data_IF_039493999882
#
_entry.id   IF_039493999882
#
_cell.length_a   1.000
_cell.length_b   1.000
_cell.length_c   1.000
_cell.angle_alpha   90.00
_cell.angle_beta   90.00
_cell.angle_gamma   90.00
#
_symmetry.space_group_name_H-M   'P 1'
#
loop_
_entity.id
_entity.type
_entity.pdbx_description
1 polymer ?
#
# COMPACT_ATOMS: atom_id res chain seq x y z
N UNK A 1 22.32 -24.21 10.16
CA UNK A 1 21.73 -24.70 9.06
C UNK A 1 20.77 -23.39 9.00
N UNK A 2 21.02 -23.04 7.38
CA UNK A 2 19.92 -21.92 6.99
C UNK A 2 18.85 -22.27 6.10
N UNK A 3 17.97 -21.95 6.83
CA UNK A 3 16.69 -22.63 6.11
C UNK A 3 16.12 -21.75 5.25
N UNK A 4 16.20 -22.38 4.00
CA UNK A 4 16.14 -21.14 2.84
C UNK A 4 14.60 -20.81 2.40
N UNK A 5 14.71 -19.55 3.15
CA UNK A 5 13.22 -18.75 3.37
C UNK A 5 13.55 -17.62 1.49
N UNK A 6 13.20 -18.52 0.69
CA UNK A 6 13.63 -17.64 -0.07
C UNK A 6 11.90 -17.32 -0.45
N UNK A 7 10.93 -17.73 -0.20
CA UNK A 7 9.32 -17.11 -0.59
C UNK A 7 9.75 -16.36 1.00
N UNK A 8 8.38 -15.07 1.27
CA UNK A 8 7.45 -14.41 2.12
C UNK A 8 6.56 -13.75 1.53
N UNK A 9 5.57 -13.91 2.86
CA UNK A 9 4.08 -13.09 2.21
C UNK A 9 4.42 -12.15 3.35
N UNK A 10 3.53 -10.95 2.49
CA UNK A 10 3.79 -9.49 3.02
C UNK A 10 2.08 -9.23 2.63
N UNK A 11 0.85 -9.25 3.75
CA UNK A 11 -0.30 -9.04 3.79
C UNK A 11 -0.37 -7.50 2.65
N UNK A 12 0.35 -6.49 2.98
CA UNK A 12 -0.24 -5.14 1.97
C UNK A 12 0.73 -5.17 1.00
N UNK A 13 1.94 -6.12 0.32
CA UNK A 13 2.18 -5.98 -0.75
C UNK A 13 2.39 -7.34 -1.41
N UNK A 14 2.02 -8.83 -0.82
CA UNK A 14 1.71 -9.37 -1.65
C UNK A 14 2.95 -10.61 -1.27
N UNK A 15 3.19 -11.61 -2.25
CA UNK A 15 3.60 -12.68 -1.99
C UNK A 15 5.13 -12.34 -2.97
N UNK A 16 6.60 -12.65 -2.35
CA UNK A 16 7.64 -12.44 -2.67
C UNK A 16 8.53 -13.28 -2.53
N UNK A 17 9.73 -13.39 -3.53
CA UNK A 17 10.83 -14.21 -3.40
C UNK A 17 12.40 -13.54 -3.32
N UNK A 18 13.11 -13.72 -2.20
CA UNK A 18 14.08 -13.33 -1.71
C UNK A 18 15.20 -13.68 -3.12
N UNK A 19 15.74 -13.22 -3.92
CA UNK A 19 16.50 -13.47 -4.63
C UNK A 19 17.99 -13.61 -3.98
N UNK A 20 18.46 -12.62 -3.28
CA UNK A 20 19.77 -12.29 -2.44
C UNK A 20 19.52 -11.81 -1.00
N UNK A 21 19.95 -12.37 -0.15
CA UNK A 21 20.55 -12.36 1.29
C UNK A 21 21.71 -11.94 1.60
N UNK A 22 22.23 -10.75 2.29
CA UNK A 22 23.53 -10.59 2.55
C UNK A 22 23.60 -9.80 4.15
N UNK A 23 23.52 -10.50 4.94
CA UNK A 23 23.96 -9.27 6.14
C UNK A 23 22.46 -9.06 6.09
N UNK A 24 22.32 -7.83 6.76
CA UNK A 24 20.86 -7.39 6.97
C UNK A 24 20.02 -6.56 5.99
N UNK A 25 20.89 -6.87 4.81
CA UNK A 25 20.24 -6.38 3.40
C UNK A 25 19.31 -7.89 2.20
N UNK A 26 18.41 -7.65 1.98
CA UNK A 26 17.76 -8.64 1.30
C UNK A 26 17.23 -7.88 -0.02
N UNK A 27 17.26 -8.18 -1.51
CA UNK A 27 16.88 -8.18 -2.66
C UNK A 27 15.91 -8.98 -2.97
N UNK A 28 14.50 -8.73 -3.34
CA UNK A 28 13.34 -9.95 -3.96
C UNK A 28 12.45 -9.00 -5.36
N UNK A 29 12.03 -9.96 -5.37
CA UNK A 29 10.62 -9.56 -6.75
C UNK A 29 9.21 -9.63 -5.40
N UNK A 30 8.46 -9.58 -6.09
CA UNK A 30 7.27 -9.71 -5.55
C UNK A 30 6.05 -9.53 -6.40
N UNK A 31 4.84 -10.19 -6.50
CA UNK A 31 3.77 -10.34 -7.26
C UNK A 31 2.79 -9.57 -5.78
N UNK A 32 2.24 -8.60 -5.88
CA UNK A 32 1.12 -7.74 -5.18
C UNK A 32 -0.16 -7.34 -5.92
N UNK A 33 -0.84 -6.70 -5.18
CA UNK A 33 -2.08 -6.38 -5.45
C UNK A 33 -2.06 -4.96 -5.70
N UNK A 34 -3.03 -4.24 -6.38
CA UNK A 34 -3.31 -2.59 -6.94
C UNK A 34 -5.04 -2.79 -6.88
N UNK A 35 -5.09 -1.88 -5.64
CA UNK A 35 -6.67 -1.86 -5.72
C UNK A 35 -7.19 -1.01 -6.63
N UNK A 36 -8.57 -1.25 -6.93
CA UNK A 36 -9.74 -0.43 -7.74
C UNK A 36 -10.03 0.81 -7.15
N UNK A 37 -11.22 1.06 -7.86
CA UNK A 37 -11.93 2.14 -7.12
C UNK A 37 -13.51 1.24 -7.91
N UNK A 38 -14.34 1.19 -6.57
CA UNK A 38 -15.91 0.76 -7.20
C UNK A 38 -16.54 1.71 -7.49
N UNK A 39 -17.62 1.82 -7.85
CA UNK A 39 -18.41 2.58 -8.64
C UNK A 39 -20.15 2.25 -7.64
N UNK A 40 -19.93 2.75 -6.17
CA UNK A 40 -20.75 2.47 -5.45
C UNK A 40 -20.76 4.25 -4.63
N UNK A 41 -22.02 3.72 -4.10
CA UNK A 41 -22.06 5.25 -3.20
C UNK A 41 -21.90 6.96 -4.00
N UNK A 42 -21.23 7.48 -3.54
CA UNK A 42 -21.02 8.63 -3.80
C UNK A 42 -20.05 8.44 -5.39
N UNK A 43 -19.72 7.21 -5.40
CA UNK A 43 -18.63 7.01 -6.94
C UNK A 43 -19.90 6.36 -7.91
N UNK A 44 -21.13 6.67 -7.96
CA UNK A 44 -21.93 5.57 -8.81
C UNK A 44 -21.73 6.31 -9.83
N UNK A 45 -21.72 7.07 -10.36
CA UNK A 45 -21.63 8.08 -11.54
C UNK A 45 -20.47 7.83 -12.27
N UNK A 46 -19.58 7.47 -11.50
CA UNK A 46 -18.24 7.26 -12.37
C UNK A 46 -17.87 5.97 -12.73
N UNK A 47 -16.84 6.30 -13.66
CA UNK A 47 -16.60 4.70 -14.10
C UNK A 47 -16.05 4.04 -13.21
N UNK A 48 -16.21 2.71 -13.21
CA UNK A 48 -15.21 1.64 -12.25
C UNK A 48 -13.80 1.55 -12.85
N UNK A 49 -12.86 1.50 -11.66
CA UNK A 49 -11.18 1.12 -11.86
C UNK A 49 -11.21 -0.44 -11.24
N UNK A 50 -10.78 -1.19 -11.97
CA UNK A 50 -10.51 -2.18 -11.62
C UNK A 50 -9.23 -3.07 -11.36
N UNK A 51 -9.52 -3.05 -10.15
CA UNK A 51 -7.97 -3.75 -9.46
C UNK A 51 -7.41 -4.77 -10.32
N UNK A 52 -6.06 -5.23 -9.69
CA UNK A 52 -5.33 -6.05 -10.49
C UNK A 52 -4.10 -5.99 -9.74
N UNK A 53 -3.16 -7.39 -10.13
CA UNK A 53 -1.81 -7.52 -10.25
C UNK A 53 -0.72 -6.66 -10.53
N UNK A 54 0.52 -6.43 -9.62
CA UNK A 54 1.37 -5.52 -9.93
C UNK A 54 2.96 -6.53 -9.80
N UNK A 55 3.59 -6.58 -10.25
CA UNK A 55 4.94 -7.08 -10.21
C UNK A 55 5.81 -5.76 -9.43
N UNK A 56 7.11 -6.10 -8.71
CA UNK A 56 7.50 -4.98 -8.21
C UNK A 56 8.74 -5.54 -7.78
N UNK A 57 10.17 -4.98 -7.33
CA UNK A 57 11.80 -4.90 -6.86
C UNK A 57 10.91 -4.31 -5.75
N UNK A 58 11.97 -4.88 -5.11
CA UNK A 58 12.11 -4.53 -3.06
C UNK A 58 13.77 -4.80 -2.71
N UNK A 59 14.66 -3.93 -2.47
CA UNK A 59 15.41 -4.13 -1.42
C UNK A 59 14.92 -3.76 0.18
N UNK A 60 15.37 -4.04 1.26
CA UNK A 60 15.13 -3.96 2.57
C UNK A 60 16.22 -4.23 3.24
N UNK A 61 16.50 -3.44 4.45
CA UNK A 61 17.55 -3.36 5.63
C UNK A 61 16.78 -3.72 7.35
N UNK A 62 16.93 -4.95 7.35
CA UNK A 62 16.72 -5.16 8.74
C UNK A 62 18.05 -4.82 9.89
N UNK A 63 18.00 -3.66 10.64
CA UNK A 63 18.88 -3.34 11.74
C UNK A 63 18.31 -3.05 12.99
N UNK A 64 18.63 -4.12 13.96
CA UNK A 64 17.80 -4.26 14.81
C UNK A 64 16.52 -3.98 14.79
N UNK A 65 16.08 -3.04 15.98
CA UNK A 65 14.39 -3.03 16.22
C UNK A 65 14.23 -2.13 14.83
N UNK A 66 14.93 -1.52 13.64
CA UNK A 66 14.66 -0.58 12.34
C UNK A 66 14.35 -1.72 11.45
N UNK A 67 13.60 -1.29 10.22
CA UNK A 67 13.30 -2.14 9.30
C UNK A 67 13.20 -1.16 8.40
N UNK A 68 14.14 -0.83 7.44
CA UNK A 68 13.90 0.37 5.89
C UNK A 68 13.75 -0.85 4.97
N UNK A 69 12.69 0.09 4.17
CA UNK A 69 12.58 -0.55 2.65
C UNK A 69 12.51 0.23 1.46
N UNK A 70 13.00 0.14 -0.36
CA UNK A 70 12.47 0.96 -0.83
C UNK A 70 11.88 -0.28 -2.07
N UNK A 71 11.00 -0.11 -2.39
CA UNK A 71 10.25 -0.65 -3.78
C UNK A 71 9.79 0.24 -4.85
N UNK A 72 9.80 -0.51 -5.97
CA UNK A 72 9.03 0.10 -7.23
C UNK A 72 8.18 -1.21 -7.83
N UNK A 73 6.90 -0.67 -8.27
CA UNK A 73 5.62 -1.84 -8.69
C UNK A 73 4.98 -0.98 -9.97
N UNK A 74 4.74 -1.99 -10.62
CA UNK A 74 3.99 -1.87 -11.77
C UNK A 74 2.67 -2.52 -12.07
N UNK A 75 1.64 -2.16 -12.15
CA UNK A 75 0.05 -2.61 -12.54
C UNK A 75 0.68 -4.11 -13.86
N UNK A 76 0.21 -4.87 -13.88
CA UNK A 76 0.64 -5.70 -15.08
C UNK A 76 -1.26 -7.12 -15.49
N UNK A 77 -2.38 -6.48 -14.70
CA UNK A 77 -3.65 -6.72 -15.15
C UNK A 77 -4.61 -5.28 -14.37
N UNK A 78 -5.95 -5.00 -14.75
CA UNK A 78 -6.74 -4.02 -14.39
C UNK A 78 -6.31 -2.99 -14.88
N UNK A 79 -6.92 -1.96 -14.29
CA UNK A 79 -6.86 -0.45 -14.89
C UNK A 79 -6.23 0.59 -14.85
N UNK A 80 -5.38 0.07 -13.80
CA UNK A 80 -3.98 1.04 -13.37
C UNK A 80 -3.30 0.56 -14.12
N UNK A 81 -2.93 1.63 -14.92
CA UNK A 81 -1.32 2.03 -15.11
C UNK A 81 0.12 2.89 -14.80
N UNK A 82 1.22 2.80 -15.31
CA UNK A 82 1.88 3.50 -14.42
C UNK A 82 3.24 2.39 -13.61
N UNK A 83 3.10 3.25 -12.31
CA UNK A 83 4.44 2.84 -11.74
C UNK A 83 4.28 3.51 -10.58
N UNK A 84 4.61 3.08 -9.04
CA UNK A 84 4.59 3.78 -7.67
C UNK A 84 5.88 2.82 -6.74
N UNK A 85 6.69 3.99 -6.76
CA UNK A 85 7.63 3.78 -5.82
C UNK A 85 7.67 4.26 -4.64
N UNK A 86 7.96 3.62 -3.71
CA UNK A 86 7.80 3.28 -1.88
C UNK A 86 8.85 3.24 -1.44
N UNK A 87 8.84 4.37 -0.17
CA UNK A 87 10.15 3.98 0.60
C UNK A 87 9.22 4.18 2.30
N UNK A 88 9.91 3.18 2.97
CA UNK A 88 9.02 2.42 4.07
C UNK A 88 10.59 2.21 5.26
N UNK A 89 10.23 2.87 6.18
CA UNK A 89 10.67 2.92 7.59
C UNK A 89 9.84 2.54 8.81
N UNK A 90 10.27 1.42 9.42
CA UNK A 90 9.47 1.16 10.59
C UNK A 90 10.81 0.97 12.00
N UNK A 91 9.87 0.71 13.01
CA UNK A 91 10.29 0.38 14.20
C UNK A 91 9.58 -0.65 14.94
N UNK A 92 10.34 -1.86 15.23
CA UNK A 92 9.83 -3.28 15.70
C UNK A 92 10.21 -3.16 17.14
N UNK A 93 9.49 -3.86 17.73
CA UNK A 93 10.13 -3.93 19.51
C UNK A 93 8.77 -4.83 19.96
N UNK A 94 9.56 -5.86 20.89
CA UNK A 94 8.25 -6.57 21.62
C UNK A 94 8.36 -5.60 23.37
N UNK A 95 6.85 -5.72 23.23
CA UNK A 95 6.83 -4.87 24.14
C UNK A 95 6.46 -5.70 25.75
N UNK A 96 6.14 -7.39 25.42
CA UNK A 96 6.56 -8.08 25.98
C UNK A 96 6.80 -9.02 25.23
N UNK A 97 6.59 -10.12 26.19
CA UNK A 97 6.86 -12.37 25.71
C UNK A 97 5.90 -12.48 24.31
N UNK A 98 4.51 -12.13 24.61
CA UNK A 98 3.66 -12.24 23.76
C UNK A 98 3.33 -11.29 22.91
N UNK A 99 3.92 -9.90 22.85
CA UNK A 99 2.86 -8.66 22.06
C UNK A 99 4.55 -8.01 21.57
N UNK A 100 4.05 -7.89 20.48
CA UNK A 100 4.63 -7.14 19.58
C UNK A 100 4.10 -6.03 18.86
N UNK A 101 5.17 -4.81 18.46
CA UNK A 101 4.24 -3.08 17.93
C UNK A 101 5.67 -3.07 16.75
N UNK A 102 5.10 -3.06 15.82
CA UNK A 102 5.77 -1.99 14.52
C UNK A 102 4.87 -0.59 14.43
N UNK A 103 5.65 0.40 14.28
CA UNK A 103 5.31 1.30 13.72
C UNK A 103 6.05 1.94 13.05
N UNK A 104 5.59 3.05 11.74
CA UNK A 104 6.65 3.97 11.25
C UNK A 104 5.89 4.45 9.88
N UNK A 105 7.18 5.04 9.46
CA UNK A 105 6.48 6.43 8.49
C UNK A 105 6.50 5.30 6.94
N UNK A 106 5.56 5.98 5.69
CA UNK A 106 6.02 5.64 4.30
C UNK A 106 5.37 6.75 3.76
N UNK A 107 6.62 6.95 2.40
CA UNK A 107 6.31 7.57 1.55
C UNK A 107 5.66 6.91 0.08
N UNK A 108 4.80 7.37 -0.93
CA UNK A 108 4.52 6.47 -1.87
C UNK A 108 4.47 7.83 -2.81
N UNK A 109 5.60 7.28 -4.06
CA UNK A 109 5.12 8.15 -4.87
C UNK A 109 4.46 7.39 -6.27
N UNK A 110 3.12 7.81 -6.57
CA UNK A 110 2.81 7.21 -8.00
C UNK A 110 2.51 8.26 -9.52
N UNK A 111 3.30 7.66 -10.49
CA UNK A 111 3.52 8.15 -11.66
C UNK A 111 1.78 9.03 -12.22
N UNK A 112 2.09 9.82 -13.00
CA UNK A 112 0.94 10.44 -13.54
C UNK A 112 0.08 9.72 -14.38
N UNK A 113 0.45 8.33 -14.84
CA UNK A 113 -0.28 7.72 -15.07
C UNK A 113 -0.72 6.73 -14.30
N UNK A 114 -0.88 6.65 -13.30
CA UNK A 114 -1.32 5.81 -12.03
C UNK A 114 -1.93 7.07 -11.27
N UNK A 115 -1.86 8.28 -11.53
CA UNK A 115 -2.71 9.53 -10.98
C UNK A 115 -3.97 9.44 -11.59
N UNK A 116 -3.78 9.21 -12.92
CA UNK A 116 -4.85 9.59 -13.83
C UNK A 116 -5.52 8.43 -14.02
N UNK A 117 -5.40 7.09 -13.83
CA UNK A 117 -6.06 6.24 -13.59
C UNK A 117 -7.28 6.16 -12.09
N UNK A 118 -6.74 6.85 -11.48
CA UNK A 118 -7.48 6.26 -10.04
C UNK A 118 -7.74 8.16 -9.79
N UNK A 119 -7.57 8.95 -9.83
CA UNK A 119 -8.05 10.35 -9.60
C UNK A 119 -8.59 10.94 -10.94
N UNK A 120 -8.43 10.89 -11.93
CA UNK A 120 -8.68 11.76 -13.44
C UNK A 120 -10.73 11.32 -13.12
N UNK A 121 -11.25 12.68 -14.04
CA UNK A 121 -12.48 12.72 -13.99
C UNK A 121 -12.63 13.34 -15.60
N UNK A 122 -13.25 11.99 -16.52
CA UNK A 122 -13.45 12.39 -17.32
C UNK A 122 -14.42 13.47 -18.14
N UNK A 123 -14.95 13.99 -19.23
CA UNK A 123 -15.90 14.76 -19.17
C UNK A 123 -17.45 13.65 -19.88
N UNK A 124 -17.20 12.78 -19.63
CA UNK A 124 -18.29 11.84 -19.81
C UNK A 124 -18.58 11.60 -18.28
N UNK A 125 -17.75 11.18 -17.12
CA UNK A 125 -17.61 10.81 -15.93
C UNK A 125 -18.19 12.42 -15.14
N UNK A 126 -18.03 13.63 -15.33
CA UNK A 126 -18.34 14.98 -15.22
C UNK A 126 -19.33 15.34 -15.44
N UNK A 127 -20.08 15.18 -16.80
CA UNK A 127 -21.78 14.68 -17.34
C UNK A 127 -22.42 14.25 -16.52
N UNK A 128 -22.42 13.27 -15.79
CA UNK A 128 -22.76 11.88 -15.16
C UNK A 128 -23.19 12.17 -13.78
N UNK A 129 -21.96 13.16 -13.30
CA UNK A 129 -21.52 12.54 -11.63
C UNK A 129 -21.83 13.68 -10.94
N UNK A 130 -21.38 15.11 -12.16
CA UNK A 130 -21.46 16.80 -11.48
C UNK A 130 -20.25 16.96 -11.25
N UNK A 131 -18.96 16.28 -10.92
CA UNK A 131 -18.11 16.25 -10.62
C UNK A 131 -17.43 17.00 -11.77
N UNK A 132 -16.59 18.54 -11.53
CA UNK A 132 -15.70 19.02 -12.49
C UNK A 132 -15.07 17.80 -13.43
N UNK A 133 -14.42 17.97 -14.55
CA UNK A 133 -13.82 17.48 -15.04
C UNK A 133 -12.56 17.65 -15.00
N UNK A 134 -11.41 16.68 -14.84
CA UNK A 134 -10.25 16.57 -14.36
C UNK A 134 -9.30 16.17 -14.87
N UNK A 135 -8.26 16.41 -15.52
CA UNK A 135 -6.89 15.72 -16.37
C UNK A 135 -5.54 15.82 -14.95
N UNK A 136 -5.04 15.06 -15.38
CA UNK A 136 -3.62 14.59 -14.59
C UNK A 136 -2.64 14.90 -15.03
N UNK A 137 -1.68 16.07 -15.11
CA UNK A 137 -0.49 16.43 -15.51
C UNK A 137 0.26 16.20 -14.92
N UNK A 138 0.33 15.80 -13.68
CA UNK A 138 1.46 15.37 -12.74
C UNK A 138 1.50 13.59 -11.69
N UNK A 139 2.11 12.81 -11.77
CA UNK A 139 2.07 12.49 -10.32
C UNK A 139 1.95 13.04 -8.91
N UNK A 140 1.59 12.25 -8.25
CA UNK A 140 1.67 12.46 -6.48
C UNK A 140 2.25 11.86 -5.48
N UNK A 141 2.43 12.24 -4.07
CA UNK A 141 3.15 11.77 -3.06
C UNK A 141 1.74 11.16 -2.28
N UNK A 142 1.58 10.32 -1.86
CA UNK A 142 0.84 9.75 -0.44
C UNK A 142 1.93 9.77 0.92
N UNK A 143 2.20 10.18 1.85
CA UNK A 143 2.79 10.34 2.84
C UNK A 143 1.87 9.69 4.37
N UNK A 144 2.75 8.11 4.68
CA UNK A 144 1.74 7.39 5.54
C UNK A 144 2.12 7.33 7.10
N UNK A 145 1.26 7.26 8.16
CA UNK A 145 1.90 6.85 9.29
C UNK A 145 1.16 5.68 10.22
N UNK A 146 1.57 4.84 10.73
CA UNK A 146 0.95 3.34 10.34
C UNK A 146 1.51 2.42 11.40
N UNK A 147 0.65 1.52 11.90
CA UNK A 147 1.66 0.80 12.59
C UNK A 147 0.56 -0.95 12.92
N UNK A 148 1.42 -2.00 13.25
CA UNK A 148 0.51 -3.63 13.35
C UNK A 148 1.23 -3.59 14.72
N UNK A 149 0.11 -4.00 15.69
CA UNK A 149 0.28 -4.70 17.01
C UNK A 149 -0.46 -6.31 17.01
N UNK A 150 0.90 -7.38 16.92
CA UNK A 150 0.78 -8.34 17.24
C UNK A 150 0.77 -9.54 18.46
N UNK A 151 -0.51 -9.87 19.03
CA UNK A 151 -0.44 -10.46 19.83
C UNK A 151 -0.34 -12.24 20.00
N UNK A 152 0.27 -13.01 20.38
CA UNK A 152 0.43 -14.14 20.40
C UNK A 152 -0.56 -14.84 21.18
N UNK A 153 -1.69 -15.44 21.17
CA UNK A 153 -2.83 -15.47 22.06
C UNK A 153 -2.33 -17.37 22.51
N UNK A 154 -1.76 -18.32 21.90
CA UNK A 154 -1.09 -19.53 21.85
C UNK A 154 -0.03 -19.65 21.08
N UNK A 155 0.46 -20.77 21.51
CA UNK A 155 1.80 -21.29 20.17
C UNK A 155 1.37 -21.34 18.93
N UNK A 156 -0.03 -21.50 18.71
CA UNK A 156 -0.26 -21.28 16.85
C UNK A 156 -1.16 -20.58 16.69
N UNK A 157 -1.69 -19.69 17.42
CA UNK A 157 -2.52 -18.65 17.32
C UNK A 157 -1.98 -17.01 17.60
N UNK A 158 -2.23 -15.85 16.48
CA UNK A 158 -1.63 -15.00 16.31
C UNK A 158 -3.14 -13.61 16.01
N UNK A 159 -2.95 -13.09 16.74
CA UNK A 159 -4.11 -11.71 16.54
C UNK A 159 -3.25 -10.47 15.95
N UNK A 160 -3.17 -9.93 15.20
CA UNK A 160 -2.58 -8.96 14.63
C UNK A 160 -3.50 -8.15 14.43
N UNK A 161 -3.47 -6.71 15.14
CA UNK A 161 -4.62 -4.87 14.80
C UNK A 161 -3.04 -4.33 13.92
N UNK A 162 -3.75 -3.58 13.09
CA UNK A 162 -3.17 -2.86 12.12
C UNK A 162 -4.31 -1.42 12.08
N UNK A 163 -3.69 -0.19 12.00
CA UNK A 163 -3.77 0.98 11.96
C UNK A 163 -3.14 2.20 11.53
N UNK A 164 -3.28 3.20 10.73
CA UNK A 164 -2.50 4.44 10.66
C UNK A 164 -3.58 4.96 9.22
N UNK A 165 -2.88 6.25 9.38
CA UNK A 165 -3.00 7.38 8.43
C UNK A 165 -2.55 7.80 7.41
N UNK A 166 -2.89 8.46 6.29
CA UNK A 166 -2.47 8.56 5.22
C UNK A 166 -3.00 10.13 4.45
N UNK A 167 -2.00 10.76 4.08
CA UNK A 167 -2.26 12.08 3.47
C UNK A 167 -2.17 12.03 2.39
N UNK A 168 -3.15 12.97 1.34
CA UNK A 168 -2.55 13.00 -0.03
C UNK A 168 -2.63 14.04 -0.63
N UNK A 169 -1.57 14.11 -1.40
CA UNK A 169 -0.59 15.56 -1.88
C UNK A 169 -1.16 15.72 -3.27
N UNK A 170 -0.64 16.82 -4.21
CA UNK A 170 -0.59 17.03 -5.21
C UNK A 170 -1.83 16.95 -6.12
N UNK A 171 -1.33 16.21 -7.39
CA UNK A 171 -2.85 15.93 -8.18
C UNK A 171 -4.02 14.92 -7.57
N UNK A 172 -3.57 14.46 -6.67
CA UNK A 172 -4.87 13.56 -5.87
C UNK A 172 -5.27 14.12 -5.05
N UNK A 173 -4.98 14.97 -4.60
CA UNK A 173 -5.21 16.04 -3.59
C UNK A 173 -6.45 16.75 -4.41
N UNK A 174 -6.49 17.43 -4.95
CA UNK A 174 -6.88 18.35 -6.36
C UNK A 174 -8.15 17.63 -7.38
N UNK A 175 -7.93 16.57 -7.55
CA UNK A 175 -9.10 15.69 -7.99
C UNK A 175 -10.51 15.82 -7.25
N UNK A 176 -11.23 16.27 -7.83
CA UNK A 176 -12.92 16.61 -7.59
C UNK A 176 -13.43 15.20 -6.74
N UNK A 177 -12.92 14.37 -6.83
CA UNK A 177 -12.84 13.06 -6.13
C UNK A 177 -12.63 13.13 -4.88
N UNK A 178 -11.06 13.57 -4.77
CA UNK A 178 -10.87 13.82 -3.37
C UNK A 178 -11.21 15.39 -2.61
N UNK A 179 -11.61 16.18 -3.33
CA UNK A 179 -12.09 17.47 -2.81
C UNK A 179 -13.14 17.62 -2.34
N UNK A 180 -14.00 17.31 -3.16
CA UNK A 180 -15.68 17.25 -3.31
C UNK A 180 -16.11 16.72 -2.21
N UNK A 181 -15.85 14.65 -2.79
CA UNK A 181 -17.02 13.66 -1.90
C UNK A 181 -15.85 12.95 -1.39
N UNK A 182 -14.43 13.73 -1.43
CA UNK A 182 -13.84 12.62 -0.35
C UNK A 182 -12.75 13.44 1.15
N UNK A 183 -11.90 12.83 0.95
CA UNK A 183 -10.94 13.49 2.22
C UNK A 183 -9.38 12.97 1.56
N UNK A 184 -8.21 14.15 1.84
CA UNK A 184 -7.23 13.73 1.49
C UNK A 184 -6.46 13.43 2.50
N UNK A 185 -7.04 13.24 3.63
CA UNK A 185 -6.79 12.37 5.22
C UNK A 185 -7.64 11.33 5.28
N UNK A 186 -6.55 10.02 5.05
CA UNK A 186 -7.32 8.84 4.94
C UNK A 186 -6.51 7.87 6.37
N UNK A 187 -7.96 7.55 6.98
CA UNK A 187 -7.80 6.58 8.19
C UNK A 187 -8.04 4.80 7.07
N UNK A 188 -7.05 4.36 7.71
CA UNK A 188 -7.83 3.00 8.28
C UNK A 188 -6.96 2.12 9.49
N UNK A 189 -7.42 0.99 9.61
CA UNK A 189 -7.41 0.03 10.73
C UNK A 189 -8.15 -1.62 10.14
N UNK A 190 -7.53 -2.41 10.68
CA UNK A 190 -8.29 -3.89 10.44
C UNK A 190 -7.38 -4.79 11.55
N UNK A 191 -8.18 -5.67 11.49
CA UNK A 191 -7.27 -7.17 12.27
C UNK A 191 -6.85 -8.07 11.30
N UNK A 192 -6.34 -9.23 11.58
CA UNK A 192 -6.01 -10.45 11.34
C UNK A 192 -5.99 -11.24 11.93
N UNK A 193 -6.47 -12.73 11.83
CA UNK A 193 -5.56 -13.49 12.66
C UNK A 193 -4.84 -14.62 11.91
N UNK A 194 -3.74 -14.80 12.37
CA UNK A 194 -2.94 -16.13 12.09
C UNK A 194 -3.03 -17.44 12.50
N UNK A 195 -2.83 -18.72 12.23
CA UNK A 195 -2.78 -20.21 12.80
C UNK A 195 -1.73 -20.69 12.14
N UNK A 196 -0.76 -21.27 12.86
CA UNK A 196 0.72 -22.00 12.28
C UNK A 196 0.24 -23.49 13.18
N UNK A 197 0.45 -24.17 12.42
CA UNK A 197 0.51 -26.12 12.69
C UNK A 197 2.06 -26.05 12.67
#
# INVERSE_FOLDING_TARGET
MTYDDRFYLNIRDGLGWNFISYGAWSLSTYIGYVGGRDNEDDLSNLDKVDSGAAIGLRVAMEDGPFNYSASVKTPVTGDVDGYQLTLKGSWRTPLTKNLLLSAGPGLFYSSERWTESKFGVSEAESTRSGLSAYDVDNGYLRIRFGGTMTYRLSADWSLTGLAGVAYLTGEAKYSPIVADIGDHVQGFGGFLMNYRF
#
